data_IF_492444283782
#
_entry.id   IF_492444283782
#
_cell.length_a   1.000
_cell.length_b   1.000
_cell.length_c   1.000
_cell.angle_alpha   90.00
_cell.angle_beta   90.00
_cell.angle_gamma   90.00
#
_symmetry.space_group_name_H-M   'P 1'
#
loop_
_entity.id
_entity.type
_entity.pdbx_description
1 polymer ?
#
# COMPACT_ATOMS: atom_id res chain seq x y z
N UNK A 1 0.46 11.51 6.41
CA UNK A 1 2.10 11.06 6.82
C UNK A 1 2.55 11.80 5.30
N UNK A 2 3.69 12.12 5.58
CA UNK A 2 4.50 13.21 4.74
C UNK A 2 5.16 11.98 3.57
N UNK A 3 5.29 11.53 2.27
CA UNK A 3 6.26 11.03 1.73
C UNK A 3 7.58 10.71 2.27
N UNK A 4 8.44 12.01 2.27
CA UNK A 4 9.76 11.98 3.09
C UNK A 4 9.67 11.50 4.32
N UNK A 5 8.75 10.71 4.82
CA UNK A 5 9.05 10.45 6.54
C UNK A 5 8.99 8.77 6.27
N UNK A 6 8.10 8.12 4.65
CA UNK A 6 7.95 6.94 4.69
C UNK A 6 9.51 6.77 3.95
N UNK A 7 9.69 7.40 3.01
CA UNK A 7 11.27 7.32 2.52
C UNK A 7 11.92 6.88 3.40
N UNK A 8 12.41 7.48 4.28
CA UNK A 8 13.27 7.68 5.53
C UNK A 8 13.18 6.69 6.37
N UNK A 9 11.77 5.94 6.86
CA UNK A 9 11.49 4.43 7.06
C UNK A 9 12.04 3.76 6.49
N UNK A 10 11.59 3.76 5.20
CA UNK A 10 11.72 2.53 4.31
C UNK A 10 13.82 2.57 4.19
N UNK A 11 14.36 3.57 4.75
CA UNK A 11 15.84 3.69 4.00
C UNK A 11 16.58 2.68 5.33
N UNK A 12 15.90 2.96 6.62
CA UNK A 12 16.75 1.97 7.74
C UNK A 12 16.58 0.86 7.41
N UNK A 13 15.46 -0.31 6.74
CA UNK A 13 14.98 -1.55 6.56
C UNK A 13 15.41 -1.97 5.06
N UNK A 14 15.99 -1.16 4.03
CA UNK A 14 16.30 -1.63 3.03
C UNK A 14 17.24 -0.25 2.55
N UNK A 15 18.77 -0.46 2.73
CA UNK A 15 19.81 0.53 2.56
C UNK A 15 19.78 0.67 1.22
N UNK A 16 19.26 -0.61 0.46
CA UNK A 16 19.64 -0.41 -1.20
C UNK A 16 17.86 0.11 -1.96
N UNK A 17 17.16 0.27 -1.23
CA UNK A 17 15.89 1.07 -1.61
C UNK A 17 16.23 2.36 -2.37
N UNK A 18 17.01 3.31 -2.11
CA UNK A 18 17.28 4.45 -2.75
C UNK A 18 18.18 4.12 -3.96
N UNK A 19 18.60 3.18 -4.32
CA UNK A 19 19.33 2.25 -5.24
C UNK A 19 18.87 2.33 -6.50
N UNK A 20 17.66 1.56 -6.22
CA UNK A 20 16.72 1.28 -7.26
C UNK A 20 15.27 2.70 -7.30
N UNK A 21 15.25 3.54 -6.54
CA UNK A 21 14.20 4.73 -6.73
C UNK A 21 15.16 5.90 -7.68
N UNK A 22 16.17 5.65 -7.55
CA UNK A 22 17.10 6.97 -8.50
C UNK A 22 17.32 6.76 -9.63
N UNK A 23 16.64 5.43 -10.13
CA UNK A 23 16.25 5.21 -11.83
C UNK A 23 14.97 5.55 -12.17
N UNK A 24 14.71 6.47 -12.03
CA UNK A 24 13.59 7.43 -12.05
C UNK A 24 13.97 8.60 -12.68
N UNK A 25 14.81 9.89 -13.25
CA UNK A 25 14.58 10.69 -13.02
C UNK A 25 13.63 10.66 -14.52
N UNK A 26 12.68 11.65 -14.69
CA UNK A 26 11.60 11.94 -16.05
C UNK A 26 12.51 11.52 -17.19
N UNK A 27 11.86 10.53 -17.70
CA UNK A 27 12.09 10.14 -19.12
C UNK A 27 10.33 10.48 -19.18
N UNK A 28 10.56 11.81 -19.65
CA UNK A 28 9.55 12.27 -20.81
C UNK A 28 9.80 12.06 -21.89
N UNK A 29 8.93 11.98 -22.91
CA UNK A 29 9.25 11.52 -24.33
C UNK A 29 8.55 10.23 -24.79
N UNK A 30 7.51 9.86 -25.17
CA UNK A 30 7.15 8.51 -26.53
C UNK A 30 8.50 8.17 -26.68
N UNK A 31 8.77 6.51 -26.08
CA UNK A 31 9.55 5.36 -26.94
C UNK A 31 10.05 6.22 -28.26
N UNK A 32 11.10 6.43 -28.13
CA UNK A 32 12.31 7.44 -29.26
C UNK A 32 12.25 6.29 -30.46
N UNK A 33 12.44 4.67 -29.99
CA UNK A 33 12.33 3.78 -30.98
C UNK A 33 11.05 4.03 -31.66
N UNK A 34 9.83 3.99 -31.50
CA UNK A 34 8.44 4.42 -31.97
C UNK A 34 7.74 5.24 -33.04
N UNK A 35 8.97 6.17 -32.76
CA UNK A 35 9.01 7.52 -33.68
C UNK A 35 9.82 7.34 -35.05
N UNK A 36 10.45 6.51 -34.77
CA UNK A 36 11.21 5.74 -36.11
C UNK A 36 10.17 5.25 -37.17
N UNK A 37 10.17 5.35 -38.52
CA UNK A 37 9.25 4.91 -40.10
C UNK A 37 10.01 3.64 -39.54
N UNK A 38 8.78 2.41 -40.38
CA UNK A 38 9.23 0.98 -40.08
C UNK A 38 10.56 0.49 -40.91
N UNK A 39 10.69 1.32 -41.95
CA UNK A 39 11.20 1.22 -42.98
C UNK A 39 12.94 1.36 -42.42
N UNK A 40 12.97 1.89 -41.90
CA UNK A 40 14.45 2.55 -40.73
C UNK A 40 14.68 1.99 -39.61
N UNK A 41 13.30 1.11 -39.19
CA UNK A 41 13.46 0.21 -37.65
C UNK A 41 14.52 -1.33 -38.09
N UNK A 42 15.44 -0.91 -37.04
CA UNK A 42 16.71 -2.50 -37.41
C UNK A 42 15.54 -3.55 -36.83
N UNK A 43 14.87 -4.32 -37.92
CA UNK A 43 14.17 -6.05 -37.39
C UNK A 43 14.79 -7.01 -37.89
N UNK A 44 14.65 -7.94 -36.93
CA UNK A 44 15.26 -9.31 -37.24
C UNK A 44 14.13 -9.79 -37.51
N UNK A 45 14.01 -11.42 -39.11
CA UNK A 45 12.47 -11.85 -38.76
C UNK A 45 12.81 -13.43 -38.02
N UNK A 46 12.48 -13.63 -37.08
CA UNK A 46 12.82 -14.53 -36.47
C UNK A 46 11.47 -15.81 -36.60
N UNK A 47 12.00 -16.84 -36.47
CA UNK A 47 11.15 -18.05 -36.88
C UNK A 47 10.60 -18.74 -35.67
N UNK A 48 9.14 -18.51 -35.28
CA UNK A 48 8.62 -18.90 -34.16
C UNK A 48 7.47 -19.41 -34.23
N UNK A 49 7.45 -21.30 -33.63
CA UNK A 49 6.43 -22.25 -34.29
C UNK A 49 6.51 -22.20 -36.01
N UNK A 50 7.30 -22.31 -36.52
CA UNK A 50 6.62 -22.05 -38.09
C UNK A 50 6.90 -21.04 -39.13
N UNK A 51 6.28 -19.64 -37.72
CA UNK A 51 5.95 -18.10 -38.95
C UNK A 51 7.14 -17.77 -38.50
N UNK A 52 7.21 -16.63 -39.83
CA UNK A 52 8.44 -15.26 -39.55
C UNK A 52 7.91 -13.87 -39.55
N UNK A 53 8.27 -13.99 -38.19
CA UNK A 53 8.08 -12.55 -37.26
C UNK A 53 8.91 -11.62 -37.40
N UNK A 54 8.87 -10.68 -37.74
CA UNK A 54 9.55 -9.32 -37.75
C UNK A 54 9.64 -8.80 -36.18
N UNK A 55 10.63 -9.05 -35.37
CA UNK A 55 10.74 -8.31 -34.26
C UNK A 55 11.58 -7.30 -33.87
N UNK A 56 11.53 -5.95 -33.72
CA UNK A 56 12.26 -5.25 -33.20
C UNK A 56 13.50 -5.17 -31.85
N UNK A 57 14.60 -5.40 -32.97
CA UNK A 57 15.77 -5.36 -32.14
C UNK A 57 15.87 -4.91 -30.85
N UNK A 58 15.30 -3.47 -31.15
CA UNK A 58 15.82 -2.36 -30.34
C UNK A 58 14.86 -2.13 -29.25
N UNK A 59 13.76 -2.67 -29.41
CA UNK A 59 12.38 -2.24 -28.42
C UNK A 59 11.54 -3.11 -27.60
N UNK A 60 12.61 -3.82 -26.59
CA UNK A 60 12.09 -4.22 -25.21
C UNK A 60 13.58 -3.66 -23.94
N UNK A 61 13.09 -3.23 -23.36
CA UNK A 61 13.84 -2.90 -22.11
C UNK A 61 14.00 -3.68 -20.89
N UNK A 62 13.66 -4.86 -21.09
CA UNK A 62 14.32 -6.19 -20.42
C UNK A 62 12.96 -7.20 -20.67
N UNK A 63 13.34 -8.21 -21.61
CA UNK A 63 12.75 -10.03 -22.11
C UNK A 63 13.32 -10.62 -20.78
N UNK A 64 12.55 -10.62 -19.18
CA UNK A 64 13.13 -11.26 -18.73
C UNK A 64 12.81 -12.32 -18.66
N UNK A 65 13.95 -13.59 -18.77
CA UNK A 65 13.55 -14.98 -18.75
C UNK A 65 13.32 -15.72 -17.98
N UNK A 66 13.03 -17.17 -18.90
CA UNK A 66 11.95 -17.65 -17.39
C UNK A 66 12.78 -18.39 -16.28
N UNK A 67 14.09 -18.65 -16.36
CA UNK A 67 15.32 -18.81 -16.09
C UNK A 67 16.01 -17.43 -15.01
N UNK A 68 15.52 -16.69 -15.43
CA UNK A 68 16.12 -15.21 -14.17
C UNK A 68 14.91 -15.38 -13.38
N UNK A 69 12.91 -15.63 -13.74
CA UNK A 69 12.60 -15.30 -13.20
C UNK A 69 12.63 -16.49 -12.04
N UNK A 70 12.83 -17.68 -12.10
CA UNK A 70 12.94 -18.72 -11.30
C UNK A 70 14.25 -18.20 -10.17
N UNK A 71 15.57 -17.22 -10.62
CA UNK A 71 16.51 -16.98 -9.44
C UNK A 71 16.08 -16.34 -9.04
N UNK A 72 14.91 -15.41 -9.16
CA UNK A 72 14.12 -14.37 -8.10
C UNK A 72 13.12 -14.90 -7.02
N UNK A 73 12.97 -16.55 -7.45
CA UNK A 73 12.03 -17.11 -6.52
C UNK A 73 12.91 -17.54 -5.15
N UNK A 74 12.69 -17.10 -4.33
CA UNK A 74 13.59 -17.18 -2.75
C UNK A 74 12.53 -18.46 -2.60
N UNK A 75 13.24 -18.98 -1.70
CA UNK A 75 12.42 -20.11 -0.87
C UNK A 75 11.85 -19.36 0.60
N UNK A 76 11.22 -20.26 1.20
CA UNK A 76 9.97 -20.01 2.14
C UNK A 76 11.02 -19.42 3.83
N UNK A 77 11.76 -20.23 3.55
CA UNK A 77 13.04 -19.45 4.64
C UNK A 77 14.21 -18.96 4.43
N UNK A 78 14.47 -18.94 3.51
CA UNK A 78 15.23 -17.48 2.88
C UNK A 78 14.28 -16.03 3.30
N UNK A 79 13.18 -16.13 2.76
CA UNK A 79 12.17 -15.10 2.90
C UNK A 79 11.92 -14.64 4.23
N UNK A 80 11.92 -15.95 5.24
CA UNK A 80 11.71 -15.91 6.73
C UNK A 80 13.19 -15.74 7.23
N UNK A 81 14.37 -15.78 6.88
CA UNK A 81 15.62 -15.36 7.43
C UNK A 81 15.62 -13.78 6.81
N UNK A 82 15.21 -13.50 6.05
CA UNK A 82 15.27 -11.60 5.27
C UNK A 82 14.44 -10.74 6.42
N UNK A 83 12.89 -11.19 6.45
CA UNK A 83 12.47 -10.75 7.39
C UNK A 83 12.44 -10.77 9.01
N UNK A 84 13.44 -11.60 9.31
CA UNK A 84 13.69 -11.32 10.69
C UNK A 84 14.70 -10.33 11.10
N UNK A 85 16.00 -10.13 9.99
CA UNK A 85 16.83 -9.68 9.94
C UNK A 85 16.51 -8.21 9.90
N UNK A 86 15.16 -7.83 8.56
CA UNK A 86 14.61 -6.74 8.69
C UNK A 86 14.08 -6.02 10.08
N UNK A 87 13.07 -7.32 10.82
CA UNK A 87 12.84 -6.91 12.00
C UNK A 87 13.48 -6.38 13.06
N UNK A 88 15.10 -6.99 13.31
CA UNK A 88 15.54 -6.98 14.22
C UNK A 88 15.88 -5.17 14.01
N UNK A 89 16.68 -4.78 12.19
CA UNK A 89 16.93 -3.66 12.22
C UNK A 89 15.93 -2.67 12.82
N UNK A 90 14.91 -2.86 12.71
CA UNK A 90 13.37 -1.92 12.69
C UNK A 90 13.57 -1.60 14.49
N UNK A 91 13.63 -2.61 15.22
CA UNK A 91 13.54 -2.59 16.57
C UNK A 91 14.93 -1.77 17.33
N UNK A 92 16.10 -1.73 16.40
CA UNK A 92 17.60 -1.43 16.62
C UNK A 92 16.98 0.34 16.88
N UNK A 93 16.46 0.50 15.59
CA UNK A 93 16.26 1.96 15.03
C UNK A 93 14.73 2.77 15.90
N UNK A 94 14.03 2.09 16.25
CA UNK A 94 12.86 2.27 17.03
C UNK A 94 12.96 2.40 18.21
N UNK A 95 12.93 3.71 18.87
CA UNK A 95 13.27 3.97 20.24
C UNK A 95 11.82 4.49 20.98
N UNK A 96 10.84 4.14 19.88
CA UNK A 96 9.45 4.62 20.60
C UNK A 96 8.99 3.03 21.29
N UNK A 97 8.29 2.90 22.60
CA UNK A 97 7.62 1.88 23.16
C UNK A 97 6.36 2.33 23.24
N UNK A 98 5.34 1.20 22.48
CA UNK A 98 3.94 1.09 22.22
C UNK A 98 3.67 0.81 23.44
N UNK A 99 2.50 1.42 23.98
CA UNK A 99 1.68 0.72 24.85
C UNK A 99 0.79 -0.65 24.63
N UNK A 100 0.43 -1.23 25.21
CA UNK A 100 0.06 -2.77 25.18
C UNK A 100 -0.99 -2.31 24.05
N UNK A 101 -2.20 -1.97 24.89
CA UNK A 101 -3.66 -1.35 24.03
C UNK A 101 -3.26 -0.78 22.29
N UNK A 102 -2.42 -0.04 22.05
CA UNK A 102 -2.01 0.36 20.74
C UNK A 102 -1.39 -0.34 19.89
N UNK A 103 -0.85 -1.58 20.60
CA UNK A 103 -0.07 -2.62 19.75
C UNK A 103 -0.94 -3.49 19.05
N UNK A 104 -2.23 -4.20 20.04
CA UNK A 104 -3.09 -4.74 19.92
C UNK A 104 -4.19 -4.35 18.82
N UNK A 105 -4.38 -3.15 18.89
CA UNK A 105 -5.45 -2.22 18.14
C UNK A 105 -4.62 -2.43 16.61
N UNK A 106 -3.30 -2.03 16.65
CA UNK A 106 -2.45 -2.11 15.12
C UNK A 106 -2.48 -3.73 14.74
N UNK A 107 -2.43 -4.55 15.37
CA UNK A 107 -2.46 -5.89 15.12
C UNK A 107 -3.39 -6.37 14.77
N UNK A 108 -4.71 -5.99 15.15
CA UNK A 108 -5.84 -6.19 14.97
C UNK A 108 -6.24 -5.39 13.51
N UNK A 109 -5.77 -4.13 13.34
CA UNK A 109 -6.16 -3.56 12.44
C UNK A 109 -5.32 -4.15 10.67
N UNK A 110 -4.00 -4.45 11.69
CA UNK A 110 -3.31 -5.89 10.17
C UNK A 110 -3.96 -6.97 9.42
N UNK A 111 -4.42 -7.48 10.51
CA UNK A 111 -5.22 -8.93 10.59
C UNK A 111 -6.69 -8.26 9.49
N UNK A 112 -7.48 -7.60 10.53
CA UNK A 112 -8.53 -7.41 9.64
C UNK A 112 -8.85 -6.89 8.48
N UNK A 113 -7.84 -6.79 7.75
CA UNK A 113 -7.57 -5.06 7.13
C UNK A 113 -8.41 -3.76 6.78
N UNK A 114 -9.55 -3.85 8.26
CA UNK A 114 -10.57 -3.05 8.25
C UNK A 114 -10.24 -1.64 9.86
N UNK A 115 -11.13 -0.63 9.50
CA UNK A 115 -10.50 0.28 10.73
C UNK A 115 -11.24 -0.25 11.81
N UNK A 116 -10.46 -0.11 12.87
CA UNK A 116 -10.70 -0.40 14.45
C UNK A 116 -12.18 0.21 13.92
N UNK A 117 -13.73 -0.45 14.66
CA UNK A 117 -14.75 0.11 14.90
C UNK A 117 -14.47 1.09 16.04
N UNK A 118 -14.63 1.92 15.37
CA UNK A 118 -14.72 3.07 16.83
C UNK A 118 -15.79 2.93 18.16
N UNK A 119 -15.89 2.85 18.66
CA UNK A 119 -16.75 1.93 20.74
C UNK A 119 -17.70 2.77 20.48
N UNK A 120 -18.95 2.18 19.93
CA UNK A 120 -20.34 3.04 20.07
C UNK A 120 -20.03 3.94 21.57
N UNK A 121 -20.08 5.47 21.70
CA UNK A 121 -20.65 6.25 22.85
C UNK A 121 -21.69 5.76 22.92
N UNK A 122 -22.01 5.14 24.24
CA UNK A 122 -23.47 5.15 24.56
C UNK A 122 -24.22 6.70 24.54
N UNK A 123 -25.25 6.12 23.73
CA UNK A 123 -26.06 7.88 23.72
C UNK A 123 -26.47 8.24 24.94
N UNK A 124 -25.87 8.74 25.71
CA UNK A 124 -26.02 9.62 26.71
C UNK A 124 -28.13 9.86 26.98
N UNK A 125 -28.63 9.40 27.87
CA UNK A 125 -30.21 9.64 27.90
C UNK A 125 -30.45 11.43 27.54
N UNK A 126 -30.78 11.33 26.39
CA UNK A 126 -31.42 12.84 26.28
C UNK A 126 -32.14 13.25 27.58
N UNK A 127 -31.69 14.40 28.54
CA UNK A 127 -32.62 15.36 29.42
C UNK A 127 -33.48 15.64 28.56
N UNK A 128 -35.08 15.46 28.58
CA UNK A 128 -35.89 15.96 27.65
C UNK A 128 -35.99 17.08 28.73
N UNK A 129 -36.33 18.58 28.18
CA UNK A 129 -36.79 19.37 29.12
C UNK A 129 -37.76 19.67 29.57
N UNK A 130 -38.88 18.89 29.66
CA UNK A 130 -39.97 18.22 30.41
C UNK A 130 -39.82 17.21 31.38
N UNK A 131 -40.67 17.28 32.38
CA UNK A 131 -40.64 16.89 33.50
C UNK A 131 -42.15 16.03 33.11
N UNK A 132 -42.16 14.52 34.05
CA UNK A 132 -43.66 13.71 34.02
C UNK A 132 -44.61 14.92 34.88
N UNK A 133 -44.22 15.80 35.52
CA UNK A 133 -45.27 16.93 36.09
C UNK A 133 -45.50 18.03 34.89
N UNK A 134 -44.93 18.34 33.82
CA UNK A 134 -44.93 19.61 33.31
C UNK A 134 -46.26 18.59 32.18
N UNK A 135 -46.19 17.28 31.71
CA UNK A 135 -47.12 16.53 31.04
C UNK A 135 -48.89 16.59 31.92
N UNK A 136 -48.63 16.54 32.94
CA UNK A 136 -49.50 15.94 33.68
C UNK A 136 -50.19 18.24 33.65
N UNK A 137 -49.82 19.26 34.06
CA UNK A 137 -50.80 20.26 33.91
C UNK A 137 -51.03 20.68 32.31
N UNK A 138 -50.03 20.08 31.32
CA UNK A 138 -51.10 20.12 30.35
C UNK A 138 -52.09 19.50 30.14
N UNK A 139 -52.22 17.80 30.81
CA UNK A 139 -53.19 17.35 30.61
C UNK A 139 -54.48 17.95 31.12
N UNK A 140 -54.77 18.44 32.17
CA UNK A 140 -55.23 19.17 32.53
C UNK A 140 -56.13 21.09 32.14
N UNK A 141 -54.74 21.85 31.60
CA UNK A 141 -55.63 22.41 30.91
C UNK A 141 -55.91 22.44 29.48
N UNK A 142 -55.71 21.25 29.19
CA UNK A 142 -56.30 20.47 27.75
C UNK A 142 -57.79 20.39 27.74
N UNK A 143 -58.03 19.59 29.50
CA UNK A 143 -59.44 19.09 29.10
C UNK A 143 -60.19 20.80 30.17
N UNK A 144 -59.31 21.64 30.61
CA UNK A 144 -60.50 22.59 30.61
C UNK A 144 -60.89 23.45 29.68
N UNK A 145 -60.21 23.34 28.53
CA UNK A 145 -60.53 24.32 27.05
C UNK A 145 -62.18 23.45 26.34
#
# INVERSE_FOLDING_TARGET
MSSALVQKALQIVDPDFHKQSKGKTHQSTKNVFGLIPEKQKITKNIIRKGHKEKVGVLSISKKLTVTEARKLIKSKDEILKENLKKLKQIQGACTIELDKETTEKILERAVTKRPVKAKKKTKKAQKTAFTEEDFKNFEEEYLDS
#
